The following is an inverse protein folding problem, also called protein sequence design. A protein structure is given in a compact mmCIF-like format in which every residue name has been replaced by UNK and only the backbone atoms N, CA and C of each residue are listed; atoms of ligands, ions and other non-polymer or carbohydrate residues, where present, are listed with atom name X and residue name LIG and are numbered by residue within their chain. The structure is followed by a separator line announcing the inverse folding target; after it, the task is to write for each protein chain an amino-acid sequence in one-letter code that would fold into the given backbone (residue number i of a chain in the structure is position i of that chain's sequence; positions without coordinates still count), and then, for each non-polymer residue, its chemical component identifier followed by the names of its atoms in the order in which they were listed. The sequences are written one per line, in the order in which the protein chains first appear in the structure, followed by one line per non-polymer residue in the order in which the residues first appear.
data_IF_461347936070
#
_entry.id   IF_461347936070
#
_cell.length_a   1.000
_cell.length_b   1.000
_cell.length_c   1.000
_cell.angle_alpha   90.00
_cell.angle_beta   90.00
_cell.angle_gamma   90.00
#
_symmetry.space_group_name_H-M   'P 1'
#
loop_
_entity.id
_entity.type
_entity.pdbx_description
1 polymer ?
#
# COMPACT_ATOMS: atom_id res chain seq x y z
N UNK A 1 11.18 -7.02 11.43
CA UNK A 1 10.48 -7.51 12.36
C UNK A 1 10.83 -8.83 13.03
N UNK A 2 11.47 -9.75 12.75
CA UNK A 2 11.77 -11.35 13.49
C UNK A 2 12.77 -10.43 14.27
N UNK A 3 13.74 -9.86 14.19
CA UNK A 3 14.69 -9.39 15.17
C UNK A 3 14.05 -8.52 16.63
N UNK A 4 13.00 -7.88 16.26
CA UNK A 4 12.07 -6.85 17.26
C UNK A 4 10.72 -7.35 17.74
N UNK A 5 10.41 -9.01 17.54
CA UNK A 5 9.63 -9.53 17.92
C UNK A 5 7.99 -8.67 17.61
N UNK A 6 8.09 -7.91 16.86
CA UNK A 6 6.50 -7.34 15.88
C UNK A 6 6.40 -7.48 15.11
N UNK A 7 4.72 -8.38 14.40
CA UNK A 7 4.52 -8.60 12.87
C UNK A 7 3.14 -7.39 13.02
N UNK A 8 3.10 -6.14 13.77
CA UNK A 8 2.39 -4.93 12.87
C UNK A 8 3.64 -3.84 11.78
N UNK A 9 3.01 -3.83 11.09
CA UNK A 9 3.77 -2.70 10.05
C UNK A 9 2.97 -1.80 9.62
N UNK A 10 3.28 -0.78 9.53
CA UNK A 10 2.42 0.58 9.03
C UNK A 10 3.39 0.82 7.85
N UNK A 11 2.90 0.93 6.78
CA UNK A 11 3.74 0.85 5.52
C UNK A 11 2.87 2.67 4.35
N UNK A 12 3.86 3.36 4.33
CA UNK A 12 3.77 4.68 3.72
C UNK A 12 4.67 4.37 2.43
N UNK A 13 4.59 6.17 1.86
CA UNK A 13 5.59 6.18 0.61
C UNK A 13 5.25 5.84 -0.60
N UNK A 14 6.10 5.44 -1.48
CA UNK A 14 6.19 6.15 -3.49
C UNK A 14 6.49 4.22 -3.79
N UNK A 15 6.55 4.01 -4.75
CA UNK A 15 5.49 3.82 -5.40
C UNK A 15 4.15 3.41 -5.04
N UNK A 16 2.70 3.64 -4.68
CA UNK A 16 1.51 3.58 -4.73
C UNK A 16 1.81 2.31 -5.10
N UNK A 17 1.57 1.58 -6.91
CA UNK A 17 1.33 0.60 -7.43
C UNK A 17 2.57 -0.44 -7.48
N UNK A 18 3.66 0.11 -7.04
CA UNK A 18 4.89 -0.84 -6.79
C UNK A 18 5.19 -1.19 -5.53
N UNK A 19 6.04 -0.42 -5.11
CA UNK A 19 7.06 -0.79 -3.81
C UNK A 19 5.93 -0.91 -2.50
N UNK A 20 5.13 -0.23 -2.69
CA UNK A 20 3.61 0.02 -1.70
C UNK A 20 3.28 -1.58 -1.66
N UNK A 21 2.88 -1.82 -2.98
CA UNK A 21 1.71 -3.22 -3.10
C UNK A 21 2.77 -3.62 -2.75
N UNK A 22 4.01 -4.55 -3.61
CA UNK A 22 4.67 -5.32 -3.33
C UNK A 22 5.35 -5.72 -1.98
N UNK A 23 5.55 -4.14 -1.33
CA UNK A 23 5.75 -4.49 0.31
C UNK A 23 5.17 -5.27 1.22
N UNK A 24 3.41 -4.29 1.25
CA UNK A 24 2.17 -5.12 1.84
C UNK A 24 2.19 -6.58 1.45
N UNK A 25 1.92 -7.02 0.04
CA UNK A 25 2.22 -8.32 -0.36
C UNK A 25 3.10 -9.02 0.26
N UNK A 26 4.43 -8.97 0.72
CA UNK A 26 5.58 -9.72 0.96
C UNK A 26 5.54 -9.43 2.33
N UNK A 27 5.28 -8.42 3.27
CA UNK A 27 4.27 -8.15 4.38
C UNK A 27 3.25 -9.46 4.80
N UNK A 28 2.19 -9.75 4.17
CA UNK A 28 0.92 -10.47 4.54
C UNK A 28 1.71 -11.96 4.02
N UNK A 29 2.54 -12.43 2.60
CA UNK A 29 3.14 -13.43 2.54
C UNK A 29 4.01 -14.34 3.59
N UNK A 30 4.39 -13.45 4.66
CA UNK A 30 5.29 -13.42 5.86
C UNK A 30 4.53 -13.35 7.37
N UNK A 31 3.33 -13.49 7.29
CA UNK A 31 2.35 -13.58 8.27
C UNK A 31 2.28 -12.40 9.02
N UNK A 32 3.23 -10.57 8.68
CA UNK A 32 2.72 -9.81 8.95
C UNK A 32 1.59 -8.70 8.82
N UNK A 33 1.14 -8.59 9.86
CA UNK A 33 -0.09 -7.39 10.10
C UNK A 33 0.20 -6.13 9.33
N UNK A 34 0.18 -5.60 7.76
CA UNK A 34 0.23 -4.90 7.56
C UNK A 34 -1.22 -3.68 7.33
N UNK A 35 -0.76 -2.47 7.47
CA UNK A 35 -1.37 -1.79 7.77
C UNK A 35 -1.59 -0.49 7.11
N UNK A 36 -1.91 0.34 5.63
CA UNK A 36 -1.69 1.00 4.37
C UNK A 36 -1.99 2.39 4.98
N UNK A 37 -1.14 4.11 5.14
CA UNK A 37 -1.81 5.21 5.12
C UNK A 37 -1.52 5.60 3.54
N UNK A 38 -2.80 5.58 3.12
CA UNK A 38 -3.09 5.67 1.97
C UNK A 38 -3.26 7.74 1.11
N UNK A 39 -3.29 8.45 2.21
CA UNK A 39 -3.02 10.05 1.98
C UNK A 39 -1.25 10.27 2.06
N UNK A 40 -0.64 9.37 2.52
CA UNK A 40 0.78 9.33 3.38
C UNK A 40 1.55 8.47 1.90
N UNK A 41 0.76 7.75 1.28
CA UNK A 41 1.30 7.33 -0.33
C UNK A 41 0.89 7.80 -1.63
N UNK A 42 1.82 7.69 -2.65
CA UNK A 42 1.54 8.08 -4.00
C UNK A 42 2.04 7.39 -4.93
N UNK A 43 1.65 8.14 -6.58
CA UNK A 43 2.28 7.49 -7.64
C UNK A 43 1.89 8.24 -8.54
N UNK A 44 3.03 8.06 -9.94
CA UNK A 44 2.54 9.17 -11.12
C UNK A 44 1.32 8.54 -12.03
N UNK A 45 1.11 9.58 -13.03
CA UNK A 45 0.29 9.01 -14.08
C UNK A 45 1.63 7.62 -14.79
N UNK A 46 0.80 7.23 -15.84
CA UNK A 46 1.60 6.08 -16.70
C UNK A 46 1.37 5.62 -17.58
N UNK A 47 1.93 5.71 -19.04
CA UNK A 47 1.61 5.73 -20.43
C UNK A 47 1.72 4.21 -20.41
N UNK A 48 0.58 3.37 -21.47
CA UNK A 48 0.56 2.00 -21.67
C UNK A 48 0.38 2.13 -23.40
N UNK A 49 0.44 1.01 -23.87
CA UNK A 49 0.25 1.41 -25.51
C UNK A 49 -1.38 1.34 -25.72
N UNK A 50 -2.00 1.61 -25.25
CA UNK A 50 -3.56 1.98 -25.10
C UNK A 50 -3.87 3.26 -24.72
N UNK A 51 -3.51 3.64 -23.83
CA UNK A 51 -4.10 5.10 -23.23
C UNK A 51 -2.93 5.33 -22.00
N UNK A 52 -3.03 6.34 -21.21
CA UNK A 52 -2.48 6.95 -20.04
C UNK A 52 -3.67 6.45 -19.29
N UNK A 53 -3.06 6.07 -18.41
CA UNK A 53 -3.45 5.78 -16.92
C UNK A 53 -3.12 6.65 -15.63
N UNK A 54 -4.17 7.35 -14.78
CA UNK A 54 -3.71 8.73 -14.11
C UNK A 54 -3.32 8.25 -13.21
N UNK A 55 -2.87 9.46 -12.66
CA UNK A 55 -2.40 8.73 -10.98
C UNK A 55 -3.19 8.50 -10.34
N UNK A 56 -4.60 8.99 -10.38
CA UNK A 56 -5.51 8.66 -9.21
C UNK A 56 -6.33 7.89 -9.34
N UNK A 57 -6.08 7.12 -10.61
CA UNK A 57 -6.85 6.01 -11.01
C UNK A 57 -6.08 4.82 -10.31
N UNK A 58 -4.53 5.17 -10.89
CA UNK A 58 -3.68 4.23 -10.63
C UNK A 58 -3.35 3.66 -9.10
N UNK A 59 -3.17 5.02 -8.39
CA UNK A 59 -3.04 4.92 -7.11
C UNK A 59 -4.66 3.98 -5.99
N UNK A 60 -6.20 4.95 -6.77
CA UNK A 60 -7.09 3.96 -6.19
C UNK A 60 -7.07 2.67 -5.95
N UNK A 61 -6.99 1.90 -7.97
CA UNK A 61 -6.71 1.17 -7.80
C UNK A 61 -5.81 -0.37 -7.33
N UNK A 62 -4.81 0.18 -6.97
CA UNK A 62 -3.29 -0.27 -6.24
C UNK A 62 -3.99 -0.35 -4.71
N UNK A 63 -4.66 0.51 -4.13
CA UNK A 63 -4.87 0.20 -3.08
C UNK A 63 -5.77 -0.43 -2.48
N UNK A 64 -6.82 -0.45 -3.83
CA UNK A 64 -8.04 -1.46 -3.69
C UNK A 64 -7.19 -2.83 -3.34
N UNK A 65 -6.05 -2.66 -4.17
CA UNK A 65 -5.92 -4.78 -4.56
C UNK A 65 -5.22 -4.66 -3.17
N UNK A 66 -4.29 -3.58 -2.39
CA UNK A 66 -3.70 -3.58 -1.24
C UNK A 66 -4.89 -4.35 -0.37
N UNK A 67 -6.20 -3.37 -0.28
CA UNK A 67 -7.22 -3.35 0.93
C UNK A 67 -8.04 -4.80 0.75
N UNK A 68 -8.23 -5.63 -0.40
CA UNK A 68 -8.61 -7.00 -1.14
C UNK A 68 -7.75 -8.17 -0.13
N UNK A 69 -6.89 -8.02 -0.15
CA UNK A 69 -5.93 -9.43 0.14
C UNK A 69 -4.33 -9.15 1.09
N UNK A 70 -3.50 -7.97 0.88
CA UNK A 70 -2.80 -7.64 1.35
C UNK A 70 -2.69 -6.87 3.04
N UNK A 71 -3.28 -6.15 3.17
CA UNK A 71 -3.07 -5.20 4.18
C UNK A 71 -4.63 -4.40 4.39
N UNK A 72 -4.57 -3.94 5.71
CA UNK A 72 -5.62 -2.85 5.99
C UNK A 72 -5.14 -1.65 5.56
N UNK A 73 -6.40 -1.01 4.51
CA UNK A 73 -5.95 0.20 4.23
C UNK A 73 -6.67 1.30 5.10
N UNK A 74 -6.08 2.61 5.37
CA UNK A 74 -6.78 3.37 6.30
C UNK A 74 -6.71 4.86 5.47
N UNK A 75 -7.71 5.88 5.46
CA UNK A 75 -7.63 7.38 4.49
C UNK A 75 -5.77 8.14 5.10
N UNK A 76 -5.99 8.39 6.34
CA UNK A 76 -4.84 9.21 7.00
C UNK A 76 -3.83 8.31 8.11
N UNK A 77 -3.09 9.00 8.61
CA UNK A 77 -2.53 8.51 9.91
C UNK A 77 -3.31 8.69 10.96
N UNK A 78 -4.44 9.58 11.23
CA UNK A 78 -5.54 10.36 11.90
C UNK A 78 -6.23 8.93 12.89
N UNK A 79 -6.51 7.84 11.64
CA UNK A 79 -7.27 6.47 11.27
C UNK A 79 -6.39 5.00 11.96
N UNK A 80 -5.23 5.41 12.52
CA UNK A 80 -4.38 4.30 13.16
C UNK A 80 -4.81 4.18 14.79
N UNK A 81 -5.30 3.27 14.98
CA UNK A 81 -5.52 2.62 16.45
C UNK A 81 -3.89 2.75 16.83
N UNK A 82 -4.11 2.68 18.24
CA UNK A 82 -2.98 2.17 19.33
C UNK A 82 -2.28 0.69 19.50
#
# INVERSE_FOLDING_TARGET
MDAIGNNNVIIIGFMTHMCVTFTAQGAFLRGNHATVVADACATRALQTSVSEVSALNLHSSALATINDLYAVVVPSAAELSD
#
